data_IF_325899939617
#
_entry.id   IF_325899939617
#
_cell.length_a   1.000
_cell.length_b   1.000
_cell.length_c   1.000
_cell.angle_alpha   90.00
_cell.angle_beta   90.00
_cell.angle_gamma   90.00
#
_symmetry.space_group_name_H-M   'P 1'
#
loop_
_entity.id
_entity.type
_entity.pdbx_description
1 polymer ?
#
# COMPACT_ATOMS: atom_id res chain seq x y z
N UNK A 1 -10.77 26.87 -9.80
CA UNK A 1 -11.21 25.45 -8.94
C UNK A 1 -10.47 25.14 -7.97
N UNK A 2 -10.80 25.29 -6.91
CA UNK A 2 -10.13 24.61 -5.72
C UNK A 2 -9.87 23.49 -5.45
N UNK A 3 -8.65 22.79 -5.85
CA UNK A 3 -8.72 20.87 -5.50
C UNK A 3 -8.45 20.97 -3.55
N UNK A 4 -9.51 20.36 -3.33
CA UNK A 4 -10.30 19.71 -2.44
C UNK A 4 -8.85 18.43 -2.09
N UNK A 5 -7.63 18.83 -1.56
CA UNK A 5 -6.48 18.01 -1.13
C UNK A 5 -6.93 17.01 0.10
N UNK A 6 -7.53 16.30 0.19
CA UNK A 6 -7.53 15.01 1.16
C UNK A 6 -6.56 15.10 1.67
N UNK A 7 -6.18 15.56 2.58
CA UNK A 7 -4.74 15.08 3.60
C UNK A 7 -4.99 13.98 4.17
N UNK A 8 -4.72 12.84 3.35
CA UNK A 8 -4.85 11.77 3.79
C UNK A 8 -3.51 11.35 5.08
N UNK A 9 -3.84 11.11 6.17
CA UNK A 9 -3.45 10.30 7.36
C UNK A 9 -3.62 9.01 7.40
N UNK A 10 -1.89 8.46 7.05
CA UNK A 10 -1.86 7.33 6.82
C UNK A 10 -1.19 6.65 8.69
N UNK A 11 -1.00 5.89 9.23
CA UNK A 11 -0.62 5.47 10.56
C UNK A 11 0.99 5.28 10.40
N UNK A 12 1.01 4.46 9.08
CA UNK A 12 2.40 4.05 8.33
C UNK A 12 2.20 4.60 7.14
N UNK A 13 3.63 4.72 6.40
CA UNK A 13 3.81 4.98 5.34
C UNK A 13 5.34 4.09 4.61
N UNK A 14 4.94 2.92 3.42
CA UNK A 14 5.99 2.34 3.48
C UNK A 14 6.27 2.63 2.14
N UNK A 15 7.35 2.86 2.07
CA UNK A 15 8.38 2.90 0.87
C UNK A 15 8.65 1.69 0.27
N UNK A 16 8.52 1.35 -0.56
CA UNK A 16 9.33 -0.41 -1.47
C UNK A 16 9.95 -0.07 -2.52
N UNK A 17 10.21 0.81 -2.91
CA UNK A 17 10.76 1.01 -4.39
C UNK A 17 11.90 0.61 -4.46
N UNK A 18 12.43 -0.23 -5.12
CA UNK A 18 13.62 -0.38 -5.68
C UNK A 18 14.16 -1.76 -4.78
N UNK A 19 12.93 -2.11 -4.43
CA UNK A 19 13.11 -3.69 -3.82
C UNK A 19 12.94 -4.90 -4.90
N UNK A 20 13.00 -5.70 -4.30
CA UNK A 20 12.77 -7.24 -5.21
C UNK A 20 11.14 -7.82 -4.31
N UNK A 21 10.61 -8.57 -4.72
CA UNK A 21 9.05 -8.97 -4.43
C UNK A 21 9.30 -9.30 -3.37
N UNK A 22 10.52 -9.83 -3.00
CA UNK A 22 10.42 -11.66 -2.05
C UNK A 22 10.68 -10.42 -0.55
N UNK A 23 11.66 -9.15 -0.66
CA UNK A 23 12.22 -7.87 0.06
C UNK A 23 10.83 -7.28 0.69
N UNK A 24 9.62 -7.04 -0.53
CA UNK A 24 8.79 -6.12 -0.47
C UNK A 24 7.36 -6.41 0.57
N UNK A 25 7.76 -8.18 0.30
CA UNK A 25 6.44 -8.90 1.01
C UNK A 25 7.30 -9.16 2.46
N UNK A 26 8.26 -9.41 2.92
CA UNK A 26 8.74 -9.57 4.12
C UNK A 26 8.24 -8.30 5.08
N UNK A 27 8.55 -6.92 4.16
CA UNK A 27 8.56 -5.43 5.01
C UNK A 27 7.29 -5.39 5.56
N UNK A 28 6.32 -6.07 4.24
CA UNK A 28 5.00 -5.80 4.65
C UNK A 28 4.28 -6.69 5.59
N UNK A 29 4.68 -7.79 5.92
CA UNK A 29 4.69 -8.95 6.79
C UNK A 29 4.86 -8.46 8.54
N UNK A 30 5.99 -8.01 8.49
CA UNK A 30 6.74 -7.39 9.44
C UNK A 30 5.84 -5.96 10.14
N UNK A 31 5.64 -5.26 9.35
CA UNK A 31 4.42 -4.18 9.34
C UNK A 31 2.86 -4.53 10.11
N UNK A 32 2.59 -5.63 9.40
CA UNK A 32 1.15 -6.09 9.52
C UNK A 32 1.67 -6.52 10.93
N UNK A 33 2.11 -7.41 11.49
CA UNK A 33 2.50 -8.47 12.59
C UNK A 33 2.93 -8.04 13.70
N UNK A 34 3.21 -6.08 13.39
CA UNK A 34 3.61 -5.32 14.66
C UNK A 34 2.25 -4.96 15.19
N UNK A 35 1.30 -4.96 14.86
CA UNK A 35 -0.07 -4.86 15.67
C UNK A 35 -0.13 -3.23 15.80
N UNK A 36 0.44 -1.87 15.46
CA UNK A 36 0.77 -0.63 15.77
C UNK A 36 -0.08 0.00 15.01
N UNK A 37 -0.47 -0.35 13.60
CA UNK A 37 -0.92 0.49 12.73
C UNK A 37 -2.48 0.14 12.24
N UNK A 38 -3.50 0.67 12.32
CA UNK A 38 -4.85 0.61 11.38
C UNK A 38 -4.90 0.59 9.84
N UNK A 39 -4.11 1.70 9.67
CA UNK A 39 -3.88 1.61 8.31
C UNK A 39 -2.51 1.78 7.46
N UNK A 40 -1.95 1.29 6.19
CA UNK A 40 -0.56 1.30 6.12
C UNK A 40 -0.89 1.78 4.54
N UNK A 41 0.04 3.07 4.42
CA UNK A 41 0.11 3.47 3.00
C UNK A 41 1.25 2.63 2.66
N UNK A 42 0.80 1.66 0.94
CA UNK A 42 2.64 0.53 0.54
C UNK A 42 2.62 1.51 -0.92
N UNK A 43 3.94 2.33 -0.98
CA UNK A 43 4.36 2.91 -2.04
C UNK A 43 5.35 1.49 -2.67
N UNK A 44 4.96 1.58 -3.49
CA UNK A 44 5.18 0.12 -4.72
C UNK A 44 5.99 0.73 -5.98
N UNK A 45 5.41 2.01 -6.16
CA UNK A 45 5.54 2.53 -7.58
C UNK A 45 4.81 1.75 -8.97
N UNK A 46 5.47 2.75 -9.69
CA UNK A 46 4.65 2.06 -11.12
C UNK A 46 5.14 1.05 -12.00
N UNK A 47 6.62 1.56 -11.75
CA UNK A 47 7.47 0.39 -12.72
C UNK A 47 6.40 -0.40 -14.24
N UNK A 48 6.95 -1.54 -14.32
CA UNK A 48 6.43 -2.82 -14.91
C UNK A 48 5.40 -3.06 -14.24
N UNK A 49 4.93 -2.89 -12.89
CA UNK A 49 3.91 -3.64 -12.46
C UNK A 49 4.06 -5.36 -11.44
N UNK A 50 5.47 -4.90 -11.25
CA UNK A 50 5.90 -6.97 -10.75
C UNK A 50 5.65 -6.51 -9.56
N UNK A 51 5.89 -5.11 -8.52
CA UNK A 51 5.35 -5.21 -7.44
C UNK A 51 3.59 -5.12 -7.10
N UNK A 52 3.54 -3.94 -7.86
CA UNK A 52 2.26 -3.48 -7.86
C UNK A 52 1.49 -5.10 -7.55
N UNK A 53 1.46 -5.67 -8.45
CA UNK A 53 0.86 -7.10 -8.94
C UNK A 53 0.83 -8.12 -8.01
N UNK A 54 1.91 -8.10 -7.68
CA UNK A 54 2.40 -9.60 -6.45
C UNK A 54 2.25 -9.02 -5.07
N UNK A 55 2.26 -7.63 -4.72
CA UNK A 55 1.60 -7.18 -3.63
C UNK A 55 0.29 -7.34 -3.47
N UNK A 56 -0.51 -6.59 -4.31
CA UNK A 56 -2.18 -6.36 -4.45
C UNK A 56 -2.64 -8.06 -4.43
N UNK A 57 -1.95 -9.20 -5.09
CA UNK A 57 -1.85 -10.39 -4.88
C UNK A 57 -2.01 -10.93 -3.43
N UNK A 58 -0.69 -10.82 -2.76
CA UNK A 58 -0.52 -11.00 -1.52
C UNK A 58 -1.70 -10.34 -0.10
N UNK A 59 -2.13 -8.93 -0.73
CA UNK A 59 -2.68 -8.84 0.23
C UNK A 59 -4.46 -9.12 0.23
N UNK A 60 -4.81 -9.18 -1.34
CA UNK A 60 -5.61 -9.97 -1.60
C UNK A 60 -6.01 -11.77 -0.72
N UNK A 61 -5.59 -12.31 -0.30
CA UNK A 61 -4.74 -13.12 0.37
C UNK A 61 -5.01 -13.50 1.45
N UNK A 62 -4.80 -12.11 1.78
CA UNK A 62 -4.58 -11.84 4.06
C UNK A 62 -5.61 -11.94 4.57
N UNK A 63 -6.31 -12.56 5.63
CA UNK A 63 -7.44 -12.41 6.39
C UNK A 63 -7.38 -11.59 7.42
N UNK A 64 -6.24 -10.86 7.69
CA UNK A 64 -5.60 -9.47 8.34
C UNK A 64 -6.56 -8.12 8.30
N UNK A 65 -6.37 -8.35 6.61
CA UNK A 65 -6.52 -7.02 6.16
C UNK A 65 -8.42 -6.76 5.80
N UNK A 66 -8.97 -6.22 6.36
CA UNK A 66 -10.28 -5.46 6.54
C UNK A 66 -11.03 -4.88 5.41
N UNK A 67 -9.53 -4.36 4.65
CA UNK A 67 -9.81 -3.36 3.55
C UNK A 67 -8.48 -2.80 2.76
N UNK A 68 -9.00 -2.77 1.40
CA UNK A 68 -7.39 -2.32 0.64
C UNK A 68 -8.53 -1.10 -0.87
N UNK A 69 -7.76 -0.48 -0.85
CA UNK A 69 -7.61 0.82 -1.40
C UNK A 69 -6.50 0.89 -2.39
N UNK A 70 -6.78 0.90 -3.64
CA UNK A 70 -6.23 1.12 -5.52
C UNK A 70 -6.07 2.72 -4.92
N UNK A 71 -4.83 3.28 -5.59
CA UNK A 71 -4.67 4.55 -5.55
C UNK A 71 -5.04 5.35 -6.56
N UNK A 72 -5.42 4.78 -7.56
CA UNK A 72 -5.90 5.08 -8.84
C UNK A 72 -7.38 4.91 -8.74
N UNK A 73 -7.80 4.62 -7.88
CA UNK A 73 -9.88 4.52 -7.49
C UNK A 73 -10.00 5.44 -6.85
N UNK A 74 -9.23 6.27 -6.16
CA UNK A 74 -9.17 7.49 -5.23
C UNK A 74 -8.67 8.73 -5.34
N UNK A 75 -7.84 8.60 -6.33
CA UNK A 75 -7.48 9.69 -6.36
C UNK A 75 -6.38 10.09 -5.40
N UNK A 76 -5.58 9.26 -4.98
CA UNK A 76 -4.23 9.17 -4.38
C UNK A 76 -3.43 9.96 -4.53
N UNK A 77 -2.27 10.65 -3.86
CA UNK A 77 -0.72 11.13 -4.51
C UNK A 77 0.22 9.62 -4.70
N UNK A 78 0.16 9.30 -6.00
CA UNK A 78 1.21 8.09 -6.44
C UNK A 78 0.22 7.25 -6.90
N UNK A 79 -1.36 7.49 -7.19
CA UNK A 79 -2.28 6.83 -8.75
C UNK A 79 -1.70 5.23 -8.14
N UNK A 80 -1.80 3.99 -9.31
CA UNK A 80 -1.64 2.72 -9.65
C UNK A 80 -0.18 2.34 -8.92
N UNK A 81 0.70 3.50 -8.38
CA UNK A 81 2.13 2.96 -7.66
C UNK A 81 1.85 3.16 -5.85
N UNK A 82 0.55 3.21 -5.61
CA UNK A 82 -0.24 3.04 -4.45
C UNK A 82 -0.84 2.23 -4.28
N UNK A 83 -0.75 1.44 -2.71
CA UNK A 83 -1.98 0.52 -2.42
C UNK A 83 -1.92 1.11 -0.82
N UNK A 84 -2.77 1.38 -0.48
CA UNK A 84 -3.75 1.40 1.27
C UNK A 84 -4.28 0.64 1.50
N UNK A 85 -4.09 -0.26 3.08
CA UNK A 85 -4.79 -1.48 3.46
C UNK A 85 -5.11 -0.67 5.02
N UNK A 86 -6.11 -1.22 4.96
CA UNK A 86 -6.71 -0.97 6.67
C UNK A 86 -6.70 -2.17 7.32
N UNK A 87 -6.44 -2.90 9.11
CA UNK A 87 -6.60 -3.75 9.57
C UNK A 87 -7.79 -3.34 10.79
#
# INVERSE_FOLDING_TARGET
MKKNTRKFNYDCILDLHGQNLDEALMNIEKALYSGKYNSIMIIHGHGEGILRNGIRKHLAASEYIKGTIYGEDMNIPGDSGVTVIYM
#
